data_IF_076613834629
#
_entry.id   IF_076613834629
#
_cell.length_a   1.000
_cell.length_b   1.000
_cell.length_c   1.000
_cell.angle_alpha   90.00
_cell.angle_beta   90.00
_cell.angle_gamma   90.00
#
_symmetry.space_group_name_H-M   'P 1'
#
loop_
_entity.id
_entity.type
_entity.pdbx_description
1 polymer ?
#
# COMPACT_ATOMS: atom_id res chain seq x y z
N UNK A 1 5.92 9.78 -17.06
CA UNK A 1 5.36 9.61 -15.46
C UNK A 1 6.04 8.00 -15.35
N UNK A 2 6.93 8.49 -14.23
CA UNK A 2 7.32 7.04 -13.78
C UNK A 2 6.93 6.18 -12.90
N UNK A 3 7.45 4.77 -12.62
CA UNK A 3 6.44 3.95 -12.05
C UNK A 3 6.38 4.72 -10.57
N UNK A 4 7.55 5.32 -10.28
CA UNK A 4 7.42 5.67 -8.60
C UNK A 4 6.54 6.72 -8.59
N UNK A 5 6.48 7.76 -9.21
CA UNK A 5 5.79 8.95 -9.67
C UNK A 5 4.11 8.42 -9.44
N UNK A 6 3.89 6.95 -10.17
CA UNK A 6 1.98 6.50 -10.35
C UNK A 6 2.09 5.97 -8.88
N UNK A 7 3.09 5.36 -8.17
CA UNK A 7 3.04 5.03 -6.60
C UNK A 7 2.64 6.11 -5.54
N UNK A 8 2.98 7.31 -6.00
CA UNK A 8 3.11 8.44 -4.90
C UNK A 8 1.54 9.14 -5.38
N UNK A 9 0.91 9.25 -6.58
CA UNK A 9 -0.01 10.02 -7.08
C UNK A 9 -1.30 8.94 -6.40
N UNK A 10 -0.77 7.36 -6.72
CA UNK A 10 -1.85 6.58 -5.85
C UNK A 10 -1.90 6.51 -4.61
N UNK A 11 -0.52 6.73 -3.80
CA UNK A 11 -1.00 6.86 -2.60
C UNK A 11 -1.69 8.44 -2.02
N UNK A 12 -1.89 9.10 -2.84
CA UNK A 12 -2.59 10.65 -2.70
C UNK A 12 -4.10 10.16 -2.55
N UNK A 13 -4.52 9.26 -3.55
CA UNK A 13 -5.60 8.79 -4.20
C UNK A 13 -6.65 8.21 -2.92
N UNK A 14 -5.52 7.08 -2.80
CA UNK A 14 -5.88 6.07 -1.09
C UNK A 14 -5.46 6.79 0.01
N UNK A 15 -4.90 7.54 0.09
CA UNK A 15 -5.14 8.59 1.38
C UNK A 15 -6.32 9.62 1.53
N UNK A 16 -6.58 10.09 0.41
CA UNK A 16 -7.96 10.49 0.45
C UNK A 16 -9.15 9.84 0.21
N UNK A 17 -9.27 9.02 -0.52
CA UNK A 17 -10.23 7.54 0.00
C UNK A 17 -10.51 6.80 0.72
N UNK A 18 -9.39 6.95 2.05
CA UNK A 18 -9.76 6.84 3.46
C UNK A 18 -9.98 7.77 4.60
N UNK A 19 -10.22 8.75 4.14
CA UNK A 19 -10.61 10.25 4.62
C UNK A 19 -11.89 10.50 4.28
N UNK A 20 -12.49 9.63 3.12
CA UNK A 20 -13.58 9.81 3.43
C UNK A 20 -14.09 10.38 1.58
N UNK A 21 -13.04 10.87 1.06
CA UNK A 21 -13.35 11.24 -0.45
C UNK A 21 -13.75 10.64 -0.90
N UNK A 22 -14.70 10.93 -2.33
CA UNK A 22 -16.02 10.39 -2.66
C UNK A 22 -14.92 9.71 -3.76
N UNK A 23 -14.97 8.04 -4.17
CA UNK A 23 -13.79 7.38 -5.29
C UNK A 23 -14.94 6.87 -6.36
N UNK A 24 -16.34 7.53 -6.04
CA UNK A 24 -17.56 7.00 -7.38
C UNK A 24 -16.97 7.12 -8.78
N UNK A 25 -15.76 7.96 -8.91
CA UNK A 25 -15.43 8.97 -9.91
C UNK A 25 -14.11 8.40 -10.89
N UNK A 26 -13.72 7.61 -9.50
CA UNK A 26 -12.26 7.03 -9.97
C UNK A 26 -12.27 6.09 -10.78
N UNK A 27 -11.02 6.52 -12.05
CA UNK A 27 -11.44 5.58 -13.42
C UNK A 27 -9.83 4.66 -13.24
N UNK A 28 -10.19 3.70 -13.76
CA UNK A 28 -8.70 2.70 -13.40
C UNK A 28 -7.63 2.88 -15.09
N UNK A 29 -7.45 4.50 -15.34
CA UNK A 29 -6.99 4.63 -16.30
C UNK A 29 -5.86 5.35 -16.08
N UNK A 30 -4.57 5.10 -16.62
CA UNK A 30 -2.74 5.11 -16.08
C UNK A 30 -2.61 3.90 -15.12
N UNK A 31 -1.56 4.20 -14.71
CA UNK A 31 -0.49 3.36 -13.46
C UNK A 31 -1.25 3.55 -12.56
N UNK A 32 -1.87 4.96 -11.74
CA UNK A 32 -1.57 5.66 -10.51
C UNK A 32 -3.17 5.31 -10.56
N UNK A 33 -4.29 5.42 -11.18
CA UNK A 33 -5.71 5.37 -11.55
C UNK A 33 -5.84 3.28 -10.90
N UNK A 34 -5.14 2.63 -11.97
CA UNK A 34 -4.88 1.21 -11.72
C UNK A 34 -4.49 0.80 -10.56
N UNK A 35 -3.50 1.25 -10.08
CA UNK A 35 -3.36 1.01 -8.79
C UNK A 35 -4.45 1.46 -7.65
N UNK A 36 -4.68 2.49 -7.54
CA UNK A 36 -5.81 3.11 -6.70
C UNK A 36 -7.12 1.79 -6.81
N UNK A 37 -7.44 2.29 -8.03
CA UNK A 37 -8.43 1.12 -8.31
C UNK A 37 -8.55 -0.45 -7.57
N UNK A 38 -7.10 -0.64 -8.03
CA UNK A 38 -6.95 -2.31 -7.44
C UNK A 38 -7.27 -2.63 -6.11
N UNK A 39 -6.56 -1.67 -5.33
CA UNK A 39 -6.23 -1.94 -4.20
C UNK A 39 -7.67 -1.57 -3.33
N UNK A 40 -8.39 -0.44 -3.94
CA UNK A 40 -10.24 -0.27 -3.39
C UNK A 40 -10.69 -1.30 -3.69
N UNK A 41 -10.44 -1.93 -4.58
CA UNK A 41 -11.33 -3.60 -4.96
C UNK A 41 -11.28 -4.90 -4.49
N UNK A 42 -9.90 -4.59 -3.68
CA UNK A 42 -9.86 -5.91 -2.75
C UNK A 42 -9.34 -5.43 -1.66
N UNK A 43 -10.03 -4.20 -0.74
CA UNK A 43 -9.39 -3.69 0.35
C UNK A 43 -10.13 -4.55 1.92
N UNK A 44 -11.09 -5.51 1.82
CA UNK A 44 -10.76 -5.95 2.74
C UNK A 44 -9.86 -7.57 2.95
N UNK A 45 -9.63 -7.83 1.60
CA UNK A 45 -9.08 -9.06 1.80
C UNK A 45 -7.51 -8.94 1.84
N UNK A 46 -7.15 -7.15 1.42
CA UNK A 46 -5.48 -6.88 1.62
C UNK A 46 -5.62 -6.45 3.30
N UNK A 47 -6.72 -5.89 3.82
CA UNK A 47 -6.80 -5.75 5.09
C UNK A 47 -6.73 -6.91 6.02
N UNK A 48 -7.32 -7.97 5.90
CA UNK A 48 -7.17 -8.72 6.35
C UNK A 48 -5.35 -9.69 6.09
N UNK A 49 -4.63 -9.65 5.18
CA UNK A 49 -3.75 -9.73 5.08
C UNK A 49 -2.65 -8.84 5.91
N UNK A 50 -2.82 -7.66 5.69
CA UNK A 50 -2.56 -6.88 6.60
C UNK A 50 -2.10 -7.03 8.10
N UNK A 51 -2.92 -7.08 8.52
CA UNK A 51 -3.74 -7.49 10.03
C UNK A 51 -3.04 -8.71 10.43
N UNK A 52 -3.00 -9.93 9.60
CA UNK A 52 -2.13 -11.53 9.89
C UNK A 52 -0.95 -11.06 9.96
N UNK A 53 -0.64 -10.22 9.49
CA UNK A 53 1.13 -10.30 9.08
C UNK A 53 2.04 -9.00 9.76
N UNK A 54 1.00 -8.37 10.46
CA UNK A 54 0.99 -6.93 11.14
C UNK A 54 1.49 -7.04 13.26
N UNK A 55 2.46 -8.11 13.34
CA UNK A 55 2.53 -8.29 15.52
C UNK A 55 2.17 -6.95 15.65
N UNK A 56 1.28 -6.79 16.77
CA UNK A 56 1.46 -5.65 17.81
C UNK A 56 0.51 -4.53 17.41
N UNK A 57 0.41 -4.52 15.76
CA UNK A 57 -0.37 -3.35 15.54
C UNK A 57 -1.54 -3.51 14.68
N UNK A 58 -2.92 -3.18 15.00
CA UNK A 58 -4.31 -3.53 13.94
C UNK A 58 -3.95 -2.04 13.40
N UNK A 59 -4.32 -2.72 11.57
CA UNK A 59 -4.65 -1.31 11.00
C UNK A 59 -5.31 0.00 10.86
N UNK A 60 -6.36 -0.37 11.90
CA UNK A 60 -7.09 0.54 12.38
C UNK A 60 -6.09 1.40 12.91
N UNK A 61 -5.35 1.05 13.65
CA UNK A 61 -4.58 2.06 14.83
C UNK A 61 -2.76 2.42 13.75
N UNK A 62 -2.62 2.46 12.46
CA UNK A 62 -1.94 3.11 12.16
C UNK A 62 -2.02 4.33 11.57
N UNK A 63 -1.11 5.34 10.97
CA UNK A 63 -1.04 6.19 10.77
C UNK A 63 -1.53 6.05 9.57
N UNK A 64 -2.45 7.32 8.66
CA UNK A 64 -3.10 6.87 7.71
C UNK A 64 -1.99 6.84 6.56
N UNK A 65 -0.97 6.87 6.65
CA UNK A 65 -0.12 7.44 5.24
C UNK A 65 0.39 6.00 5.29
N UNK A 66 0.84 5.80 6.39
CA UNK A 66 1.55 4.24 7.01
C UNK A 66 0.49 3.09 6.16
N UNK A 67 -1.13 3.10 6.61
CA UNK A 67 -1.53 2.30 5.89
C UNK A 67 -1.55 2.26 4.29
N UNK A 68 -2.11 3.19 4.00
CA UNK A 68 -1.88 3.14 2.82
C UNK A 68 -1.36 2.73 2.11
N UNK A 69 0.12 2.88 2.43
CA UNK A 69 1.43 2.44 2.08
C UNK A 69 1.26 0.82 1.68
N UNK A 70 0.86 -0.13 3.26
CA UNK A 70 0.86 -1.28 3.36
C UNK A 70 -0.04 -1.58 2.44
N UNK A 71 -1.17 -1.19 1.81
CA UNK A 71 -2.49 -1.52 1.30
C UNK A 71 -1.97 -1.70 -0.50
N UNK A 72 -1.12 -0.94 -0.49
CA UNK A 72 -0.38 -0.68 -1.84
C UNK A 72 0.30 -2.27 -1.82
N UNK A 73 1.22 -1.81 -1.30
CA UNK A 73 2.24 -2.82 -0.96
C UNK A 73 1.96 -4.22 -1.03
N UNK A 74 1.01 -4.73 -0.26
CA UNK A 74 0.00 -6.10 -0.65
C UNK A 74 -0.38 -6.42 -1.86
N UNK A 75 -1.16 -5.07 -2.21
CA UNK A 75 -1.80 -5.31 -3.52
C UNK A 75 -0.96 -5.24 -4.67
N UNK A 76 0.38 -5.11 -4.65
CA UNK A 76 1.29 -4.85 -5.76
C UNK A 76 1.96 -6.83 -5.77
N UNK A 77 2.16 -7.08 -4.12
CA UNK A 77 2.61 -8.52 -3.58
C UNK A 77 1.59 -9.32 -4.34
N UNK A 78 0.54 -9.33 -4.36
CA UNK A 78 -0.82 -10.38 -4.44
C UNK A 78 -1.43 -10.10 -5.86
N UNK A 79 -1.51 -9.05 -6.28
CA UNK A 79 -1.90 -8.92 -7.29
C UNK A 79 -1.54 -8.62 -8.51
N UNK A 80 -0.12 -8.32 -8.55
CA UNK A 80 0.85 -8.06 -9.90
C UNK A 80 2.37 -9.26 -9.73
N UNK A 81 2.53 -8.80 -10.87
CA UNK A 81 4.11 -9.21 -10.79
C UNK A 81 5.16 -8.68 -10.98
N UNK A 82 5.17 -7.95 -10.07
CA UNK A 82 5.95 -6.43 -9.60
C UNK A 82 6.97 -7.44 -8.76
N UNK A 83 8.29 -7.44 -8.99
CA UNK A 83 9.11 -8.15 -8.29
C UNK A 83 9.24 -7.75 -6.65
N UNK A 84 9.60 -8.47 -5.46
CA UNK A 84 9.34 -8.10 -4.24
C UNK A 84 10.07 -7.13 -3.78
N UNK A 85 11.55 -7.22 -4.10
CA UNK A 85 12.42 -6.61 -3.90
C UNK A 85 12.33 -4.94 -4.10
N UNK A 86 11.30 -4.73 -5.96
CA UNK A 86 11.06 -3.55 -5.89
C UNK A 86 9.79 -2.88 -4.55
N UNK A 87 9.03 -4.30 -4.78
CA UNK A 87 7.43 -3.88 -3.99
C UNK A 87 7.85 -3.19 -2.61
N UNK A 88 8.69 -3.64 -1.87
CA UNK A 88 9.28 -3.72 -0.58
C UNK A 88 10.15 -2.36 -0.68
N UNK A 89 11.10 -2.46 -1.68
CA UNK A 89 12.08 -0.74 -1.53
C UNK A 89 10.95 -0.24 -2.22
N UNK A 90 9.98 0.22 -3.07
CA UNK A 90 9.62 1.39 -3.25
C UNK A 90 8.94 2.17 -1.81
N UNK A 91 8.39 0.80 -1.09
CA UNK A 91 6.99 1.02 -0.25
C UNK A 91 7.71 1.61 1.08
N UNK A 92 8.79 1.17 1.03
CA UNK A 92 9.93 2.12 2.40
C UNK A 92 10.38 3.64 2.25
N UNK A 93 10.54 3.61 0.39
CA UNK A 93 10.75 5.09 0.12
C UNK A 93 9.93 5.93 0.22
N UNK A 94 8.44 5.46 0.10
CA UNK A 94 7.42 6.35 0.56
C UNK A 94 6.92 6.69 2.01
N UNK A 95 7.56 5.47 2.65
CA UNK A 95 7.81 6.09 4.37
C UNK A 95 8.38 6.83 4.75
N UNK A 96 10.12 6.99 4.30
CA UNK A 96 10.80 7.82 4.38
C UNK A 96 10.34 9.37 4.15
N UNK A 97 9.53 9.10 3.12
CA UNK A 97 9.15 10.52 2.12
C UNK A 97 8.25 11.12 2.80
N UNK A 98 7.03 10.32 2.97
CA UNK A 98 6.02 11.12 3.70
C UNK A 98 5.08 10.84 4.94
N UNK A 99 5.89 9.59 6.03
CA UNK A 99 5.85 9.40 7.53
C UNK A 99 7.34 9.62 8.00
N UNK A 100 7.83 8.21 8.46
CA UNK A 100 8.90 8.13 9.30
C UNK A 100 10.30 7.20 9.26
N UNK A 101 11.10 7.33 9.40
CA UNK A 101 12.32 6.43 9.14
C UNK A 101 11.98 4.85 10.00
N UNK A 102 10.83 5.45 11.20
CA UNK A 102 10.49 4.16 11.90
C UNK A 102 9.25 3.55 11.43
N UNK A 103 8.48 4.06 10.46
CA UNK A 103 7.33 3.88 9.80
C UNK A 103 8.46 2.97 8.54
N UNK A 104 9.48 3.39 8.04
CA UNK A 104 9.87 2.32 6.84
C UNK A 104 10.16 1.30 7.44
N UNK A 105 10.57 1.26 8.59
CA UNK A 105 11.31 -0.37 9.10
C UNK A 105 10.03 -0.92 9.35
N UNK A 106 8.70 -0.67 9.85
CA UNK A 106 7.69 -1.56 10.28
C UNK A 106 7.29 -2.04 8.73
N UNK A 107 6.98 -1.32 7.80
CA UNK A 107 6.25 -1.29 6.66
C UNK A 107 7.44 -2.63 5.83
N UNK A 108 8.67 -2.17 6.33
CA UNK A 108 9.37 -2.96 5.44
C UNK A 108 9.45 -4.60 6.03
N UNK A 109 8.97 -5.00 7.37
CA UNK A 109 9.24 -5.63 7.85
C UNK A 109 7.82 -6.37 7.75
N UNK A 110 6.21 -5.72 7.84
CA UNK A 110 5.00 -6.14 7.44
C UNK A 110 5.32 -7.32 5.84
N UNK A 111 5.63 -5.73 5.21
CA UNK A 111 5.61 -6.46 3.62
C UNK A 111 6.58 -8.20 3.45
N UNK A 112 7.83 -7.66 4.05
CA UNK A 112 8.54 -9.04 3.86
C UNK A 112 7.69 -10.26 4.45
N UNK A 113 6.93 -10.20 5.98
CA UNK A 113 6.67 -11.42 6.31
C UNK A 113 5.79 -11.81 5.33
N UNK A 114 4.83 -10.60 4.60
CA UNK A 114 3.19 -10.97 3.82
C UNK A 114 4.43 -11.90 2.50
N UNK A 115 5.34 -11.27 2.06
CA UNK A 115 5.93 -11.74 0.67
C UNK A 115 6.56 -12.91 1.10
N UNK A 116 6.96 -13.47 1.93
CA UNK A 116 7.11 -15.13 2.39
C UNK A 116 6.45 -16.01 3.06
N UNK A 117 4.72 -15.51 2.97
CA UNK A 117 3.84 -16.00 3.32
C UNK A 117 2.92 -16.21 2.34
N UNK A 118 3.29 -16.51 1.08
CA UNK A 118 2.17 -16.46 -0.13
C UNK A 118 0.79 -17.47 0.14
N UNK A 119 -0.28 -17.10 -0.75
CA UNK A 119 -1.43 -17.52 -1.08
C UNK A 119 -1.50 -18.82 -1.19
#
# INVERSE_FOLDING_TARGET
MTKQDARERALGLLYAADAGADTGSLEPTGRAGRLAVGVLGHLDEIDIIINDHSTGWRLTRMPAVDRAILRMGVYELRYTDTPVGVVVSEAVELAKRYSTAKSGSFINAVLANVAADPP
#
